data_IF_592499916018
#
_entry.id   IF_592499916018
#
_cell.length_a   1.000
_cell.length_b   1.000
_cell.length_c   1.000
_cell.angle_alpha   90.00
_cell.angle_beta   90.00
_cell.angle_gamma   90.00
#
_symmetry.space_group_name_H-M   'P 1'
#
loop_
_entity.id
_entity.type
_entity.pdbx_description
1 polymer ?
#
# COMPACT_ATOMS: atom_id res chain seq x y z
N UNK A 1 6.79 7.25 -1.81
CA UNK A 1 6.42 5.98 -1.75
C UNK A 1 6.38 5.64 -0.26
N UNK A 2 5.48 5.23 0.19
CA UNK A 2 5.40 4.61 1.54
C UNK A 2 5.40 3.16 2.36
N UNK A 3 5.94 2.51 2.30
CA UNK A 3 5.99 1.36 2.98
C UNK A 3 5.04 1.21 4.37
N UNK A 4 3.83 1.16 4.44
CA UNK A 4 3.00 1.41 6.25
C UNK A 4 3.02 0.13 6.15
N UNK A 5 3.92 -0.58 7.33
CA UNK A 5 4.29 -2.11 7.50
C UNK A 5 3.15 -1.98 8.95
N UNK A 6 3.33 -3.14 9.90
CA UNK A 6 2.90 -3.91 10.71
C UNK A 6 3.62 -4.31 11.15
N UNK A 7 3.87 -4.96 12.91
CA UNK A 7 4.07 -6.27 13.55
C UNK A 7 3.30 -6.96 13.82
N UNK A 8 3.93 -8.05 13.79
CA UNK A 8 2.65 -9.55 14.12
C UNK A 8 2.18 -10.12 13.05
N UNK A 9 0.65 -10.61 13.63
CA UNK A 9 -0.06 -11.22 12.83
C UNK A 9 0.27 -10.30 11.48
N UNK A 10 -0.06 -11.06 9.87
CA UNK A 10 0.20 -9.93 9.01
C UNK A 10 1.27 -9.56 8.65
N UNK A 11 2.09 -9.56 9.29
CA UNK A 11 3.50 -8.25 8.96
C UNK A 11 4.15 -9.68 7.80
N UNK A 12 5.15 -8.95 7.23
CA UNK A 12 6.06 -9.85 6.49
C UNK A 12 7.02 -10.28 7.24
N UNK A 13 7.46 -11.35 6.42
CA UNK A 13 8.62 -12.24 7.28
C UNK A 13 9.87 -11.94 6.87
N UNK A 14 10.18 -11.51 6.21
CA UNK A 14 11.45 -10.83 5.77
C UNK A 14 11.41 -8.77 5.29
N UNK A 15 10.90 -8.15 6.27
CA UNK A 15 11.02 -7.06 6.16
C UNK A 15 11.94 -5.82 5.14
N UNK A 16 13.35 -6.81 5.43
CA UNK A 16 14.37 -5.85 5.09
C UNK A 16 14.48 -6.41 3.59
N UNK A 17 13.96 -7.62 3.39
CA UNK A 17 14.12 -8.14 2.09
C UNK A 17 13.10 -6.79 1.21
N UNK A 18 11.49 -6.70 1.56
CA UNK A 18 10.90 -6.40 0.51
C UNK A 18 11.24 -4.83 0.73
N UNK A 19 11.69 -3.83 1.70
CA UNK A 19 12.07 -2.87 1.78
C UNK A 19 13.28 -2.58 0.67
N UNK A 20 14.12 -3.01 0.39
CA UNK A 20 15.18 -3.06 -0.08
C UNK A 20 14.55 -3.31 -1.71
N UNK A 21 13.87 -4.12 -1.81
CA UNK A 21 13.10 -3.93 -3.11
C UNK A 21 12.47 -2.84 -3.49
N UNK A 22 11.42 -2.42 -2.92
CA UNK A 22 10.82 -1.20 -3.24
C UNK A 22 11.58 0.14 -2.92
N UNK A 23 12.79 0.06 -2.49
CA UNK A 23 14.01 0.98 -2.78
C UNK A 23 14.69 1.26 -3.45
N UNK A 24 14.94 -0.10 -4.20
CA UNK A 24 15.80 -0.36 -5.59
C UNK A 24 14.84 -0.09 -6.70
N UNK A 25 14.00 0.20 -6.72
CA UNK A 25 12.45 0.58 -7.92
C UNK A 25 12.35 1.93 -7.68
N UNK A 26 12.72 2.02 -6.81
CA UNK A 26 11.68 3.87 -5.86
C UNK A 26 13.33 4.71 -6.39
N UNK A 27 14.49 4.41 -6.15
CA UNK A 27 16.01 4.72 -6.40
C UNK A 27 15.90 4.98 -8.63
N UNK A 28 15.41 4.27 -8.77
CA UNK A 28 15.31 4.29 -10.57
C UNK A 28 14.88 5.88 -11.15
N UNK A 29 14.06 6.33 -10.41
CA UNK A 29 13.41 7.50 -10.43
C UNK A 29 13.56 8.33 -9.94
N UNK A 30 13.73 9.57 -10.55
CA UNK A 30 13.81 10.85 -10.33
C UNK A 30 12.80 11.39 -9.33
N UNK A 31 13.47 11.71 -8.12
CA UNK A 31 12.72 12.77 -7.31
C UNK A 31 11.74 11.64 -6.65
N UNK A 32 11.85 9.86 -6.89
CA UNK A 32 11.17 9.18 -5.82
C UNK A 32 11.51 9.07 -4.47
N UNK A 33 10.73 9.43 -3.63
CA UNK A 33 11.64 9.30 -1.78
C UNK A 33 10.45 7.95 -1.52
N UNK A 34 11.50 7.22 -0.49
CA UNK A 34 10.83 5.84 -0.32
C UNK A 34 10.94 6.29 1.65
N UNK A 35 9.70 6.34 2.26
CA UNK A 35 9.46 6.33 3.47
C UNK A 35 9.31 4.91 4.13
N UNK A 36 9.67 4.59 5.13
CA UNK A 36 8.92 3.08 6.08
C UNK A 36 8.27 3.81 7.29
N UNK A 37 7.17 3.53 7.17
CA UNK A 37 6.68 3.63 8.76
C UNK A 37 5.76 2.27 9.21
N UNK A 38 5.80 1.99 10.43
CA UNK A 38 4.84 1.03 11.42
C UNK A 38 3.74 1.51 12.01
N UNK A 39 2.70 1.14 12.00
CA UNK A 39 1.50 1.72 11.44
C UNK A 39 1.09 1.44 13.34
N UNK A 40 1.73 0.99 14.14
CA UNK A 40 2.09 0.73 15.73
C UNK A 40 2.59 1.77 16.73
N UNK A 41 3.61 2.22 15.44
CA UNK A 41 4.37 3.98 15.94
C UNK A 41 4.31 4.71 15.78
N UNK A 42 3.34 5.29 15.57
CA UNK A 42 2.81 6.40 14.78
C UNK A 42 1.50 6.90 15.82
N UNK A 43 1.07 7.85 16.00
CA UNK A 43 0.23 8.79 16.42
C UNK A 43 -0.51 9.46 15.24
N UNK A 44 -2.24 9.25 15.93
CA UNK A 44 -2.87 9.56 14.60
C UNK A 44 -2.58 10.76 13.97
N UNK A 45 -1.71 11.54 14.46
CA UNK A 45 -1.13 12.73 13.98
C UNK A 45 -0.03 12.93 13.07
N UNK A 46 0.76 11.93 13.10
CA UNK A 46 1.90 11.22 12.58
C UNK A 46 1.29 10.65 11.36
N UNK A 47 0.07 9.95 11.30
CA UNK A 47 -0.58 9.24 10.46
C UNK A 47 -1.25 9.84 9.21
N UNK A 48 -1.57 10.61 10.08
CA UNK A 48 -2.36 12.29 9.03
C UNK A 48 -1.34 12.56 8.01
N UNK A 49 0.05 12.73 8.55
CA UNK A 49 1.23 13.59 7.68
C UNK A 49 1.62 12.73 7.22
N UNK A 50 2.12 11.62 7.62
CA UNK A 50 2.36 10.08 6.40
C UNK A 50 1.52 10.41 5.23
N UNK A 51 0.13 10.11 5.65
CA UNK A 51 -0.85 9.92 4.30
C UNK A 51 -0.56 11.26 3.96
N UNK A 52 -1.05 12.00 3.84
CA UNK A 52 -1.08 13.17 3.12
C UNK A 52 -0.14 13.83 2.26
N UNK A 53 1.55 12.72 2.50
CA UNK A 53 2.57 13.08 1.61
C UNK A 53 2.92 11.82 0.79
N UNK A 54 2.16 10.89 1.37
CA UNK A 54 2.33 9.29 0.17
C UNK A 54 1.09 9.42 -1.13
N UNK A 55 2.44 9.60 -2.21
CA UNK A 55 1.75 9.23 -3.68
C UNK A 55 1.42 7.77 -3.77
N UNK A 56 2.40 7.05 -3.04
CA UNK A 56 2.01 5.54 -3.19
C UNK A 56 1.91 4.56 -2.25
N UNK A 57 1.00 3.95 -1.44
CA UNK A 57 1.21 3.43 -0.39
C UNK A 57 1.24 2.08 -0.80
N UNK A 58 1.85 1.27 0.19
CA UNK A 58 2.37 -0.18 -0.09
C UNK A 58 2.20 -0.53 0.82
N UNK A 59 1.27 -1.29 1.72
CA UNK A 59 0.78 -1.95 3.00
C UNK A 59 0.50 -3.49 3.07
N UNK A 60 0.97 -4.19 4.26
CA UNK A 60 -0.09 -5.60 4.19
C UNK A 60 -1.96 -5.16 5.24
N UNK A 61 -2.35 -5.92 5.05
CA UNK A 61 -3.35 -5.89 5.26
C UNK A 61 -3.85 -5.78 6.53
N UNK A 62 -4.48 -4.76 6.84
CA UNK A 62 -5.26 -4.37 8.94
C UNK A 62 -4.01 -3.94 9.42
N UNK A 63 -2.75 -3.27 8.56
CA UNK A 63 -1.98 -2.45 8.96
C UNK A 63 -2.85 -0.42 8.58
N UNK A 64 -3.52 -0.19 9.30
CA UNK A 64 -4.57 1.05 9.64
C UNK A 64 -4.84 1.54 7.80
N UNK A 65 -4.91 0.47 7.13
CA UNK A 65 -5.01 0.85 5.54
C UNK A 65 -6.22 1.72 5.34
N UNK A 66 -7.48 1.70 6.10
CA UNK A 66 -8.14 2.60 6.48
C UNK A 66 -7.90 4.38 6.57
N UNK A 67 -6.77 4.30 6.80
CA UNK A 67 -5.96 6.07 6.76
C UNK A 67 -5.37 6.60 5.28
N UNK A 68 -5.71 5.22 4.15
CA UNK A 68 -5.47 5.87 2.85
C UNK A 68 -6.45 7.27 2.65
N UNK A 69 -7.33 7.42 3.18
CA UNK A 69 -8.43 8.48 2.41
C UNK A 69 -8.31 9.60 2.87
N UNK A 70 -6.45 10.01 3.70
CA UNK A 70 -5.99 11.14 3.94
C UNK A 70 -5.11 11.42 2.76
N UNK A 71 -4.43 10.89 1.90
CA UNK A 71 -3.59 10.82 1.19
C UNK A 71 -4.43 11.77 -0.31
N UNK A 72 -3.14 12.42 -0.79
CA UNK A 72 -4.11 12.77 -1.97
C UNK A 72 -4.54 11.99 -3.64
N UNK A 73 -5.85 12.91 -3.99
CA UNK A 73 -6.78 12.05 -4.90
C UNK A 73 -5.61 11.61 -6.07
N UNK A 74 -6.05 10.61 -6.68
CA UNK A 74 -4.65 10.09 -7.65
C UNK A 74 -3.99 8.94 -6.93
N UNK A 75 -3.47 9.48 -5.93
CA UNK A 75 -2.28 8.66 -5.16
C UNK A 75 -2.60 6.84 -5.60
N UNK A 76 -2.14 6.35 -5.15
CA UNK A 76 -2.07 4.58 -5.85
C UNK A 76 -2.06 4.06 -4.43
N UNK A 77 -2.61 2.69 -4.22
CA UNK A 77 -2.53 1.57 -3.01
C UNK A 77 -2.03 0.16 -3.72
N UNK A 78 -0.96 -0.58 -2.68
CA UNK A 78 -1.39 -2.12 -3.23
C UNK A 78 -1.30 -2.61 -1.51
N UNK A 79 -1.98 -3.50 -1.99
CA UNK A 79 -2.18 -4.40 -0.60
C UNK A 79 -1.90 -5.51 -0.43
N UNK A 80 -0.83 -6.33 0.58
CA UNK A 80 -0.68 -7.51 0.52
C UNK A 80 -1.42 -8.31 1.66
N UNK A 81 -1.67 -9.58 1.16
CA UNK A 81 -2.52 -10.70 2.44
C UNK A 81 -1.59 -11.85 2.37
N UNK A 82 -1.87 -13.10 3.38
CA UNK A 82 -0.93 -13.82 3.80
C UNK A 82 -1.95 -14.78 2.91
N UNK A 83 -1.20 -16.09 3.17
CA UNK A 83 -1.63 -16.99 2.21
C UNK A 83 -3.20 -17.73 2.88
N UNK A 84 -4.29 -17.63 1.98
CA UNK A 84 -5.73 -17.97 2.36
C UNK A 84 -6.63 -17.08 2.70
N UNK A 85 -5.93 -15.54 2.78
CA UNK A 85 -7.16 -14.87 3.18
C UNK A 85 -8.17 -14.51 2.21
N UNK A 86 -8.01 -15.01 0.85
CA UNK A 86 -9.02 -14.95 -0.47
C UNK A 86 -10.54 -15.66 0.06
N UNK A 87 -10.77 -16.96 -0.18
CA UNK A 87 -11.96 -17.49 -0.42
C UNK A 87 -12.79 -17.62 0.96
N UNK A 88 -12.29 -17.44 3.00
CA UNK A 88 -13.26 -17.58 3.60
C UNK A 88 -13.43 -15.73 4.22
N UNK A 89 -12.62 -14.74 3.74
CA UNK A 89 -13.32 -13.85 4.77
C UNK A 89 -13.84 -13.20 3.81
N UNK A 90 -15.02 -13.90 2.76
CA UNK A 90 -15.99 -13.32 2.02
C UNK A 90 -15.81 -11.73 1.38
N UNK A 91 -16.92 -11.25 1.20
CA UNK A 91 -16.58 -9.92 0.50
C UNK A 91 -16.22 -8.51 1.25
N UNK A 92 -15.42 -9.09 2.74
CA UNK A 92 -14.87 -8.39 3.50
C UNK A 92 -13.21 -7.70 3.06
N UNK A 93 -12.67 -8.88 2.00
CA UNK A 93 -11.63 -8.78 1.15
C UNK A 93 -11.21 -7.57 0.63
N UNK A 94 -12.72 -6.65 -0.46
CA UNK A 94 -12.40 -5.71 -1.10
C UNK A 94 -12.82 -4.63 -0.24
N UNK A 95 -13.02 -4.24 0.91
CA UNK A 95 -13.21 -3.50 2.03
C UNK A 95 -12.01 -2.25 1.52
N UNK A 96 -11.24 -2.31 1.47
CA UNK A 96 -9.56 -1.38 0.91
C UNK A 96 -9.72 -0.84 -0.56
N UNK A 97 -9.65 -1.67 -1.34
CA UNK A 97 -10.20 -1.73 -2.87
C UNK A 97 -11.67 -0.84 -3.23
N UNK A 98 -12.68 -0.54 -2.50
CA UNK A 98 -14.24 0.06 -2.50
C UNK A 98 -13.22 1.64 -1.36
N UNK A 99 -12.70 1.46 -0.37
CA UNK A 99 -12.12 3.13 -0.01
C UNK A 99 -11.10 3.57 -0.70
N UNK A 100 -10.64 3.01 -1.41
CA UNK A 100 -9.39 3.31 -2.34
C UNK A 100 -9.95 4.31 -3.40
N UNK A 101 -11.20 3.59 -3.97
CA UNK A 101 -12.18 3.98 -4.90
C UNK A 101 -13.33 5.29 -4.75
N UNK A 102 -13.65 5.24 -3.63
CA UNK A 102 -14.45 6.01 -3.12
C UNK A 102 -13.95 7.60 -2.82
N UNK A 103 -12.66 7.35 -2.23
CA UNK A 103 -11.76 8.49 -2.09
C UNK A 103 -11.13 8.85 -3.20
N UNK A 104 -10.95 8.94 -4.39
CA UNK A 104 -10.15 9.24 -5.12
C UNK A 104 -9.00 8.49 -5.78
N UNK A 105 -8.45 7.60 -4.68
CA UNK A 105 -7.45 6.35 -5.27
C UNK A 105 -7.62 5.62 -5.92
N UNK A 106 -6.53 5.21 -6.36
CA UNK A 106 -5.89 4.17 -7.43
C UNK A 106 -5.42 2.46 -6.59
N UNK A 107 -7.02 1.90 -6.94
CA UNK A 107 -6.40 0.79 -5.95
C UNK A 107 -5.18 -0.40 -7.22
N UNK A 108 -4.32 -0.21 -6.64
CA UNK A 108 -3.07 -1.01 -8.15
C UNK A 108 -3.34 -2.55 -8.12
N UNK A 109 -3.75 -2.96 -7.15
CA UNK A 109 -3.86 -4.89 -7.49
C UNK A 109 -3.51 -5.04 -5.53
N UNK A 110 -3.34 -6.38 -5.78
CA UNK A 110 -3.43 -7.03 -4.57
C UNK A 110 -2.63 -8.54 -4.13
N UNK A 111 -1.29 -8.33 -3.62
CA UNK A 111 -0.37 -9.33 -3.63
C UNK A 111 -1.11 -10.41 -2.45
N UNK A 112 -0.88 -11.58 -2.69
CA UNK A 112 -1.73 -12.70 -1.60
C UNK A 112 -0.66 -13.84 -2.32
N UNK A 113 -0.06 -14.22 -0.79
CA UNK A 113 1.10 -14.96 -0.19
C UNK A 113 0.63 -16.55 -1.15
N UNK A 114 1.07 -17.28 -1.99
CA UNK A 114 1.41 -18.46 -2.04
C UNK A 114 1.25 -19.42 -0.99
N UNK A 115 2.37 -18.87 -0.21
CA UNK A 115 3.53 -19.84 0.66
C UNK A 115 2.77 -18.91 2.08
N UNK A 116 2.37 -20.20 3.12
CA UNK A 116 1.86 -20.24 4.12
C UNK A 116 1.89 -21.52 4.89
N UNK A 117 1.23 -21.19 6.34
CA UNK A 117 0.68 -22.49 6.98
C UNK A 117 -0.18 -22.94 6.66
N UNK A 118 0.19 -24.85 5.92
CA UNK A 118 -1.09 -24.85 6.37
C UNK A 118 -2.09 -25.86 6.70
N UNK A 119 -3.51 -25.26 6.71
CA UNK A 119 -4.65 -25.90 7.30
C UNK A 119 -4.91 -27.39 7.04
N UNK A 120 -5.33 -28.08 8.36
CA UNK A 120 -5.62 -29.21 7.80
C UNK A 120 -7.04 -29.93 7.58
N UNK A 121 -7.29 -28.66 7.51
CA UNK A 121 -8.79 -28.99 6.44
C UNK A 121 -8.71 -28.39 5.41
N UNK A 122 -9.55 -28.94 3.88
CA UNK A 122 -9.35 -28.49 2.63
C UNK A 122 -9.46 -26.38 2.83
N UNK A 123 -8.51 -26.23 1.68
CA UNK A 123 -8.04 -25.01 2.00
C UNK A 123 -9.19 -23.66 1.90
N UNK A 124 -10.54 -24.00 1.28
CA UNK A 124 -11.60 -23.25 1.16
C UNK A 124 -12.59 -23.40 2.55
N UNK A 125 -12.14 -24.20 3.45
CA UNK A 125 -12.77 -25.04 4.86
C UNK A 125 -13.11 -22.98 5.48
N UNK A 126 -14.13 -22.77 6.52
CA UNK A 126 -14.29 -21.13 6.74
C UNK A 126 -13.07 -21.75 8.14
N UNK A 127 -12.92 -23.23 8.61
CA UNK A 127 -12.43 -22.95 10.11
C UNK A 127 -10.57 -22.86 9.66
N UNK A 128 -10.04 -23.23 8.09
CA UNK A 128 -9.45 -21.99 8.05
C UNK A 128 -8.75 -20.89 8.28
N UNK A 129 -9.76 -20.30 8.18
CA UNK A 129 -9.43 -18.58 8.36
C UNK A 129 -9.10 -18.11 9.57
N UNK A 130 -8.89 -19.17 10.81
CA UNK A 130 -8.15 -18.61 12.05
C UNK A 130 -6.16 -18.92 11.28
N UNK A 131 -6.45 -20.26 10.72
CA UNK A 131 -4.71 -20.27 10.61
C UNK A 131 -4.40 -19.44 9.53
N UNK A 132 -5.16 -19.37 8.66
CA UNK A 132 -4.54 -17.75 7.84
C UNK A 132 -4.76 -16.56 7.86
N UNK A 133 -6.04 -16.08 9.26
CA UNK A 133 -5.63 -14.79 9.66
C UNK A 133 -4.58 -13.91 10.07
N UNK A 134 -3.77 -14.99 10.90
CA UNK A 134 -2.79 -14.47 11.36
C UNK A 134 -1.50 -15.14 10.92
N UNK A 135 -1.57 -15.23 9.77
CA UNK A 135 -0.05 -15.70 8.99
C UNK A 135 0.38 -14.54 8.31
N UNK A 136 1.92 -15.05 8.37
CA UNK A 136 2.87 -13.85 7.51
C UNK A 136 2.94 -13.29 6.28
N UNK A 137 3.48 -12.64 5.89
CA UNK A 137 3.52 -12.96 4.25
C UNK A 137 4.81 -12.98 3.99
N UNK A 138 4.86 -13.71 2.53
CA UNK A 138 6.54 -13.99 2.47
C UNK A 138 6.83 -13.17 1.36
N UNK A 139 7.95 -13.14 0.26
CA UNK A 139 8.63 -12.00 -0.10
C UNK A 139 8.61 -12.57 -1.57
N UNK A 140 8.26 -11.84 -2.69
CA UNK A 140 8.17 -12.39 -3.94
C UNK A 140 8.83 -10.62 -4.84
N UNK A 141 10.30 -10.77 -4.94
CA UNK A 141 11.10 -9.84 -5.18
C UNK A 141 10.76 -9.46 -6.91
N UNK A 142 10.55 -10.56 -7.27
CA UNK A 142 9.83 -10.82 -8.67
C UNK A 142 8.83 -9.26 -9.12
N UNK A 143 7.97 -9.95 -8.80
CA UNK A 143 6.63 -9.44 -8.59
C UNK A 143 6.35 -7.96 -7.84
N UNK A 144 7.06 -8.00 -6.56
CA UNK A 144 7.21 -6.69 -6.14
C UNK A 144 7.70 -5.65 -6.97
N UNK A 145 8.80 -5.87 -7.34
CA UNK A 145 9.71 -4.87 -8.47
C UNK A 145 8.85 -4.63 -9.63
N UNK A 146 8.40 -5.95 -10.36
CA UNK A 146 7.71 -5.32 -11.80
C UNK A 146 6.06 -4.69 -11.57
N UNK A 147 5.65 -4.77 -9.98
CA UNK A 147 4.55 -3.83 -9.50
C UNK A 147 5.03 -2.91 -9.73
N UNK A 148 6.10 -2.64 -8.60
CA UNK A 148 6.57 -0.99 -8.36
C UNK A 148 7.47 -0.33 -9.56
N UNK A 149 7.99 -0.66 -10.86
CA UNK A 149 8.44 -0.44 -12.13
C UNK A 149 7.10 0.26 -12.72
N UNK A 150 6.07 -0.94 -12.59
CA UNK A 150 4.84 -0.13 -13.45
C UNK A 150 4.18 1.26 -12.70
N UNK A 151 4.12 1.23 -11.47
CA UNK A 151 3.00 2.09 -10.89
C UNK A 151 4.03 3.10 -10.27
N UNK A 152 5.35 3.07 -10.97
CA UNK A 152 6.40 4.74 -10.37
C UNK A 152 6.14 5.31 -12.34
N UNK A 153 6.57 3.77 -12.81
CA UNK A 153 6.50 4.71 -14.36
C UNK A 153 5.09 5.05 -15.07
N UNK A 154 3.65 5.08 -14.78
CA UNK A 154 2.64 5.47 -14.56
C UNK A 154 2.93 6.37 -14.23
N UNK A 155 3.18 6.67 -12.43
CA UNK A 155 3.10 8.34 -11.94
C UNK A 155 4.24 9.07 -12.17
N UNK A 156 5.42 9.09 -12.52
CA UNK A 156 5.87 9.31 -13.37
C UNK A 156 5.43 10.10 -14.79
N UNK A 157 5.27 9.59 -15.51
CA UNK A 157 4.54 10.26 -16.36
C UNK A 157 3.16 11.35 -16.28
N UNK A 158 2.11 10.56 -15.46
CA UNK A 158 1.58 11.64 -14.92
C UNK A 158 1.83 12.96 -14.32
N UNK A 159 2.57 13.06 -13.74
CA UNK A 159 3.51 14.40 -12.58
C UNK A 159 4.37 15.26 -13.81
N UNK A 160 5.00 14.08 -14.90
CA UNK A 160 5.26 15.15 -16.05
C UNK A 160 4.16 16.57 -16.71
N UNK A 161 3.03 15.12 -16.81
CA UNK A 161 1.80 16.33 -17.54
C UNK A 161 0.76 17.14 -16.63
N UNK A 162 1.22 16.70 -15.38
CA UNK A 162 0.69 17.90 -14.77
C UNK A 162 1.58 19.06 -14.36
N UNK A 163 2.60 18.77 -14.81
CA UNK A 163 3.70 20.11 -14.41
C UNK A 163 3.82 20.74 -15.89
N UNK A 164 3.49 20.13 -17.07
CA UNK A 164 2.68 21.19 -18.10
C UNK A 164 1.86 21.61 -18.30
N UNK A 165 1.42 21.19 -17.90
CA UNK A 165 -0.38 21.72 -17.96
C UNK A 165 -0.12 23.05 -16.77
N UNK A 166 0.15 22.92 -15.80
CA UNK A 166 0.85 23.84 -14.50
C UNK A 166 1.07 24.85 -15.28
N UNK A 167 2.44 24.81 -15.85
CA UNK A 167 3.42 25.80 -16.89
C UNK A 167 2.00 26.30 -18.02
N UNK A 168 1.53 25.14 -18.49
CA UNK A 168 1.17 26.61 -19.53
C UNK A 168 0.09 27.10 -19.37
N UNK A 169 -0.57 27.61 -17.88
CA UNK A 169 -1.20 28.60 -17.45
C UNK A 169 -3.28 28.21 -17.07
N UNK A 170 -2.96 27.21 -16.94
CA UNK A 170 -4.19 26.48 -16.00
C UNK A 170 -3.45 26.56 -14.57
N UNK A 171 -3.78 27.70 -13.80
CA UNK A 171 -3.93 27.89 -12.70
C UNK A 171 -4.86 27.26 -11.52
N UNK A 172 -4.47 26.08 -11.53
CA UNK A 172 -5.04 25.14 -10.01
C UNK A 172 -4.19 25.76 -8.88
N UNK A 173 -4.66 26.81 -7.98
CA UNK A 173 -4.25 26.96 -6.50
C UNK A 173 -3.97 26.01 -6.68
N UNK A 174 -2.34 25.57 -6.39
CA UNK A 174 -2.09 24.72 -5.18
C UNK A 174 -1.88 25.20 -3.72
N UNK A 175 -3.01 25.32 -3.49
CA UNK A 175 -3.25 25.27 -1.91
C UNK A 175 -2.53 24.61 -0.85
N UNK A 176 -1.25 24.85 -0.25
CA UNK A 176 -0.56 24.57 0.65
C UNK A 176 -1.57 23.79 1.87
N UNK A 177 -1.16 22.21 1.31
CA UNK A 177 -2.41 21.65 2.48
C UNK A 177 -1.62 20.87 3.73
N UNK A 178 -1.23 22.18 4.39
CA UNK A 178 -1.33 22.10 5.46
C UNK A 178 -2.40 21.64 6.92
N UNK A 179 -2.10 20.55 6.64
CA UNK A 179 -3.46 19.70 7.61
C UNK A 179 -2.57 20.00 9.06
N UNK A 180 -2.85 20.67 9.78
CA UNK A 180 -2.63 20.92 11.05
C UNK A 180 -3.22 20.30 12.13
N UNK A 181 -2.77 19.34 12.85
CA UNK A 181 -2.90 18.56 13.85
C UNK A 181 -2.42 19.67 15.06
N UNK A 182 -3.73 19.64 15.99
CA UNK A 182 -3.42 20.83 16.91
C UNK A 182 -2.81 19.81 18.14
#
# INVERSE_FOLDING_TARGET
>A
MTLFLRTGARSFRNESAVIKVFREECGKVDGCRIQVAYSNNLTFCEQVKLMSSTDILVSPHGAQLTNMFLMDKNSSVMEFFPKGWLKVAGVGQFVYHWIASWSGMNHRGAWRDPDGNNCPFPEDDRRCMSVFKDGTIGVNETHFSQWAQSVLGEMKARKLEDAKMTANGNNFEHVPKTCHCG
#
